data_IF_403735219092
#
_entry.id   IF_403735219092
#
_cell.length_a   1.000
_cell.length_b   1.000
_cell.length_c   1.000
_cell.angle_alpha   90.00
_cell.angle_beta   90.00
_cell.angle_gamma   90.00
#
_symmetry.space_group_name_H-M   'P 1'
#
loop_
_entity.id
_entity.type
_entity.pdbx_description
1 polymer ?
#
# COMPACT_ATOMS: atom_id res chain seq x y z
N UNK A 1 -1.47 -23.52 15.12
CA UNK A 1 -1.97 -23.17 13.24
C UNK A 1 -1.22 -21.72 13.14
N UNK A 2 -0.51 -21.86 11.69
CA UNK A 2 0.15 -20.83 11.41
C UNK A 2 -1.11 -19.78 10.91
N UNK A 3 -1.41 -18.57 11.42
CA UNK A 3 -2.14 -17.60 11.06
C UNK A 3 -1.06 -16.95 9.44
N UNK A 4 -1.86 -17.20 8.17
CA UNK A 4 -1.48 -16.32 7.20
C UNK A 4 -2.01 -15.00 7.20
N UNK A 5 -1.35 -14.21 7.05
CA UNK A 5 -1.94 -12.51 6.79
C UNK A 5 -2.52 -12.19 5.52
N UNK A 6 -3.62 -11.95 5.32
CA UNK A 6 -4.40 -11.75 4.24
C UNK A 6 -3.99 -10.29 3.52
N UNK A 7 -3.02 -9.69 2.38
CA UNK A 7 -2.78 -8.36 2.20
C UNK A 7 -3.55 -7.95 0.98
N UNK A 8 -4.41 -7.17 0.68
CA UNK A 8 -4.63 -6.60 -0.80
C UNK A 8 -3.71 -5.31 -0.86
N UNK A 9 -3.41 -5.29 -2.26
CA UNK A 9 -2.18 -4.55 -2.72
C UNK A 9 -3.06 -3.85 -4.04
N UNK A 10 -2.75 -2.45 -4.43
CA UNK A 10 -3.34 -2.06 -5.44
C UNK A 10 -2.13 -2.25 -7.16
N UNK A 11 -3.23 -2.55 -7.96
CA UNK A 11 -2.78 -3.25 -9.26
C UNK A 11 -1.85 -1.91 -9.82
N UNK A 12 -1.78 -1.20 -9.39
CA UNK A 12 -0.12 -0.42 -9.77
C UNK A 12 0.80 -0.56 -9.15
N UNK A 13 0.25 -0.38 -7.56
CA UNK A 13 1.85 -0.93 -6.77
C UNK A 13 2.32 -2.17 -6.98
N UNK A 14 1.45 -3.12 -7.27
CA UNK A 14 2.04 -4.39 -7.36
C UNK A 14 2.60 -4.59 -8.64
N UNK A 15 2.23 -3.48 -9.53
CA UNK A 15 3.24 -3.33 -11.05
C UNK A 15 4.61 -2.85 -11.03
N UNK A 16 4.33 -1.72 -10.02
CA UNK A 16 5.87 -0.91 -9.96
C UNK A 16 6.89 -1.76 -8.94
N UNK A 17 6.07 -2.50 -7.74
CA UNK A 17 6.65 -3.13 -6.42
C UNK A 17 6.86 -4.58 -6.49
N UNK A 18 6.83 -5.21 -7.50
CA UNK A 18 6.78 -6.40 -8.15
C UNK A 18 7.60 -7.53 -7.20
N UNK A 19 8.76 -7.05 -6.65
CA UNK A 19 9.58 -7.40 -5.72
C UNK A 19 9.35 -7.21 -3.85
N UNK A 20 8.73 -6.21 -4.02
CA UNK A 20 7.54 -7.03 -2.25
C UNK A 20 6.80 -7.69 -2.54
N UNK A 21 5.47 -7.55 -3.54
CA UNK A 21 4.78 -8.97 -3.69
C UNK A 21 5.66 -10.24 -3.54
N UNK A 22 6.35 -10.60 -3.94
CA UNK A 22 6.96 -12.05 -4.29
C UNK A 22 7.28 -11.70 -2.80
N UNK A 23 8.42 -11.07 -2.18
CA UNK A 23 8.62 -10.84 -0.39
C UNK A 23 7.32 -11.04 0.30
N UNK A 24 6.38 -10.69 0.00
CA UNK A 24 5.17 -10.95 1.07
C UNK A 24 4.56 -12.45 0.79
N UNK A 25 4.95 -13.05 -0.49
CA UNK A 25 4.49 -14.26 -0.55
C UNK A 25 5.60 -15.29 -0.10
N UNK A 26 6.93 -14.68 0.03
CA UNK A 26 7.46 -15.48 0.65
C UNK A 26 8.03 -15.99 1.71
N UNK A 27 7.10 -14.88 2.74
CA UNK A 27 7.17 -14.68 3.88
C UNK A 27 5.76 -15.21 4.10
N UNK A 28 4.88 -15.80 3.30
CA UNK A 28 3.97 -16.61 3.64
C UNK A 28 2.68 -16.06 3.77
N UNK A 29 2.52 -14.48 3.46
CA UNK A 29 1.06 -13.33 3.15
C UNK A 29 0.12 -14.04 2.05
N UNK A 30 -1.31 -13.88 2.04
CA UNK A 30 -1.62 -14.50 0.82
C UNK A 30 -2.16 -12.85 0.57
N UNK A 31 -1.44 -12.63 -1.10
CA UNK A 31 -1.30 -11.37 -1.47
C UNK A 31 -2.54 -11.20 -2.96
N UNK A 32 -3.65 -10.96 -2.39
CA UNK A 32 -4.46 -10.51 -3.58
C UNK A 32 -4.37 -9.11 -4.00
N UNK A 33 -4.48 -9.33 -5.29
CA UNK A 33 -4.14 -7.68 -6.42
C UNK A 33 -5.40 -7.30 -6.87
N UNK A 34 -6.21 -5.91 -6.20
CA UNK A 34 -7.29 -4.93 -6.63
C UNK A 34 -6.63 -3.93 -6.64
N UNK A 35 -7.48 -3.15 -7.58
CA UNK A 35 -7.90 -1.69 -8.00
C UNK A 35 -8.07 -1.04 -6.55
N UNK A 36 -7.32 -0.56 -5.96
CA UNK A 36 -7.68 0.38 -4.61
C UNK A 36 -7.83 1.61 -4.85
N UNK A 37 -8.81 2.58 -4.25
CA UNK A 37 -9.13 3.63 -4.36
C UNK A 37 -8.48 4.58 -3.48
N UNK A 38 -8.40 4.37 -2.49
CA UNK A 38 -6.92 4.61 -1.43
C UNK A 38 -5.49 3.99 -1.39
N UNK A 39 -4.51 4.19 -0.63
CA UNK A 39 -3.45 3.37 -0.65
C UNK A 39 -2.82 2.49 -1.16
N UNK A 40 -1.62 1.63 -0.79
CA UNK A 40 -1.04 0.89 -2.11
C UNK A 40 -1.12 -0.50 -1.04
N UNK A 41 -1.42 -0.79 0.08
CA UNK A 41 -1.53 -2.42 0.69
C UNK A 41 -2.71 -1.54 1.79
N UNK A 42 -3.47 -2.84 1.85
CA UNK A 42 -4.66 -2.71 2.87
C UNK A 42 -4.21 -4.45 3.71
N UNK A 43 -3.64 -4.10 5.19
CA UNK A 43 -3.47 -4.88 5.89
C UNK A 43 -3.99 -5.98 7.03
N UNK A 44 -5.57 -5.12 7.26
CA UNK A 44 -6.68 -5.42 8.11
C UNK A 44 -7.69 -4.45 7.43
N UNK A 45 -8.78 -4.52 8.38
CA UNK A 45 -9.68 -3.90 7.99
C UNK A 45 -9.78 -1.91 8.54
N UNK A 46 -8.79 -1.70 9.40
CA UNK A 46 -8.86 -0.54 10.02
C UNK A 46 -7.42 0.16 9.49
N UNK A 47 -6.51 -0.94 8.68
CA UNK A 47 -5.36 -0.36 8.49
C UNK A 47 -4.89 -0.07 7.04
N UNK A 48 -4.71 0.80 6.41
CA UNK A 48 -4.10 0.84 4.78
C UNK A 48 -2.65 1.39 5.13
N UNK A 49 -1.65 1.03 4.45
CA UNK A 49 -0.48 1.62 4.18
C UNK A 49 -0.37 2.03 2.79
N UNK A 50 0.38 3.27 2.94
CA UNK A 50 0.91 4.10 1.53
C UNK A 50 2.47 4.27 1.54
N UNK A 51 2.98 3.35 0.44
CA UNK A 51 3.87 3.52 0.23
C UNK A 51 4.75 4.73 -0.68
N UNK A 52 5.67 5.80 -0.10
CA UNK A 52 6.42 6.69 -0.70
C UNK A 52 7.72 6.40 -0.74
N UNK A 53 8.70 6.26 -1.47
CA UNK A 53 9.80 7.13 -1.77
C UNK A 53 10.47 8.47 -0.88
N UNK A 54 11.88 8.51 -0.46
CA UNK A 54 12.24 9.58 -0.02
C UNK A 54 12.15 10.88 -1.17
N UNK A 55 12.03 10.82 -1.96
CA UNK A 55 12.14 11.99 -3.11
C UNK A 55 10.99 12.08 -3.16
N UNK A 56 9.74 11.07 -3.51
CA UNK A 56 8.22 11.32 -3.79
C UNK A 56 7.77 12.37 -2.29
N UNK A 57 8.27 11.48 -1.35
CA UNK A 57 7.92 12.52 -0.20
C UNK A 57 8.40 13.99 0.32
N UNK A 58 9.64 14.40 -0.08
CA UNK A 58 10.05 15.39 0.11
C UNK A 58 9.04 16.40 -1.27
N UNK A 59 8.59 15.81 -2.43
CA UNK A 59 8.29 16.54 -3.65
C UNK A 59 6.74 16.33 -3.37
N UNK A 60 5.81 15.88 -2.40
CA UNK A 60 4.46 15.87 -2.10
C UNK A 60 4.76 16.76 -1.01
N UNK A 61 5.45 16.93 -0.38
CA UNK A 61 5.49 18.05 0.89
C UNK A 61 5.88 19.62 -0.03
N UNK A 62 6.30 19.64 -0.76
CA UNK A 62 6.90 20.66 -2.15
C UNK A 62 5.46 21.02 -2.76
N UNK A 63 4.62 20.18 -3.26
CA UNK A 63 3.36 20.34 -3.89
C UNK A 63 2.46 20.59 -3.06
N UNK A 64 2.56 20.55 -1.76
CA UNK A 64 1.45 20.34 -0.89
C UNK A 64 0.48 19.29 -1.20
N UNK A 65 0.61 18.78 -1.61
CA UNK A 65 -0.62 17.03 -2.35
C UNK A 65 -0.21 15.96 -1.11
N UNK A 66 0.37 16.22 -0.16
CA UNK A 66 0.85 15.18 0.40
C UNK A 66 -0.88 14.99 1.92
N UNK A 67 -1.18 16.20 2.01
CA UNK A 67 -2.51 16.04 2.86
C UNK A 67 -3.80 15.87 2.14
N UNK A 68 -3.61 15.82 0.95
CA UNK A 68 -4.89 15.13 0.18
C UNK A 68 -4.73 13.90 0.34
N UNK A 69 -3.71 13.04 -0.14
CA UNK A 69 -3.57 12.03 -0.07
C UNK A 69 -3.71 11.20 1.38
N UNK A 70 -3.20 11.61 2.80
CA UNK A 70 -3.53 11.22 3.76
C UNK A 70 -5.00 11.51 4.15
N UNK A 71 -5.78 12.59 3.82
CA UNK A 71 -6.93 12.37 4.18
C UNK A 71 -7.86 11.52 3.35
N UNK A 72 -7.43 11.12 1.64
CA UNK A 72 -7.94 9.98 1.37
C UNK A 72 -7.32 8.99 2.26
N UNK A 73 -6.60 8.27 2.33
CA UNK A 73 -6.45 7.42 3.29
C UNK A 73 -7.07 7.50 4.39
N UNK A 74 -7.82 8.11 5.15
CA UNK A 74 -8.28 8.50 6.59
C UNK A 74 -10.00 7.91 5.76
N UNK A 75 -10.45 8.50 4.67
CA UNK A 75 -12.24 8.58 4.42
C UNK A 75 -12.85 7.15 4.29
N UNK A 76 -11.54 6.70 3.53
CA UNK A 76 -12.00 4.87 2.93
C UNK A 76 -12.31 3.68 3.76
#
# INVERSE_FOLDING_TARGET
>A
MKVRPRIIVDSREASLARDIVLSLRSLGAIVEVKPLTAGDYIVSEDIGVERKTVNDFVSTLTRRDLFEQVLALKTV
#
